data_IF_943748665619
#
_entry.id   IF_943748665619
#
_cell.length_a   1.000
_cell.length_b   1.000
_cell.length_c   1.000
_cell.angle_alpha   90.00
_cell.angle_beta   90.00
_cell.angle_gamma   90.00
#
_symmetry.space_group_name_H-M   'P 1'
#
loop_
_entity.id
_entity.type
_entity.pdbx_description
1 polymer ?
#
# COMPACT_ATOMS: atom_id res chain seq x y z
N UNK A 1 51.50 42.84 16.61
CA UNK A 1 50.19 41.71 17.72
C UNK A 1 51.08 41.12 18.20
N UNK A 2 50.71 40.78 20.15
CA UNK A 2 51.70 40.57 20.69
C UNK A 2 51.21 39.19 20.45
N UNK A 3 52.51 37.39 20.62
CA UNK A 3 51.79 36.37 20.43
C UNK A 3 50.77 35.73 20.96
N UNK A 4 50.01 36.46 21.91
CA UNK A 4 49.03 35.49 23.06
C UNK A 4 48.15 36.27 22.06
N UNK A 5 47.57 37.14 21.72
CA UNK A 5 46.26 37.85 20.90
C UNK A 5 46.29 36.96 19.79
N UNK A 6 47.20 36.57 19.13
CA UNK A 6 47.27 35.77 17.83
C UNK A 6 46.75 34.68 18.24
N UNK A 7 47.27 34.21 19.09
CA UNK A 7 47.04 32.54 19.61
C UNK A 7 45.16 32.63 19.60
N UNK A 8 44.52 33.77 20.34
CA UNK A 8 43.66 33.74 20.64
C UNK A 8 42.54 34.05 19.26
N UNK A 9 42.77 34.50 18.27
CA UNK A 9 42.05 35.22 17.20
C UNK A 9 42.13 33.24 16.75
N UNK A 10 42.93 32.46 16.14
CA UNK A 10 43.03 31.47 15.79
C UNK A 10 42.38 30.62 15.94
N UNK A 11 42.41 30.38 17.45
CA UNK A 11 41.37 29.35 18.28
C UNK A 11 40.56 30.03 17.87
N UNK A 12 39.71 30.94 17.91
CA UNK A 12 38.62 31.37 17.82
C UNK A 12 38.03 30.83 16.36
N UNK A 13 38.70 31.44 15.39
CA UNK A 13 38.70 30.75 14.03
C UNK A 13 38.34 29.45 13.24
N UNK A 14 39.56 28.83 14.28
CA UNK A 14 39.18 26.84 14.25
C UNK A 14 37.97 26.73 14.62
N UNK A 15 37.00 27.17 16.03
CA UNK A 15 36.00 27.07 16.34
C UNK A 15 35.14 27.01 15.70
N UNK A 16 35.15 28.78 15.08
CA UNK A 16 34.11 28.59 14.05
C UNK A 16 33.97 27.95 13.01
N UNK A 17 35.32 27.69 12.67
CA UNK A 17 35.18 26.87 11.00
C UNK A 17 34.78 25.53 11.47
N UNK A 18 35.30 24.94 13.03
CA UNK A 18 34.79 23.62 12.85
C UNK A 18 32.92 23.61 13.64
N UNK A 19 32.63 24.88 14.14
CA UNK A 19 31.46 24.74 14.19
C UNK A 19 30.33 24.75 12.38
N UNK A 20 30.79 25.73 11.88
CA UNK A 20 30.19 25.74 10.49
C UNK A 20 30.16 24.17 9.51
N UNK A 21 31.44 23.41 10.10
CA UNK A 21 31.63 22.65 9.47
C UNK A 21 30.61 21.57 10.58
N UNK A 22 30.23 21.38 11.56
CA UNK A 22 29.09 20.74 11.89
C UNK A 22 27.65 20.96 11.73
N UNK A 23 27.60 21.98 11.90
CA UNK A 23 25.97 22.47 11.14
C UNK A 23 25.81 21.75 9.75
N UNK A 24 26.94 22.38 9.23
CA UNK A 24 26.55 21.51 7.59
C UNK A 24 26.62 20.48 7.52
N UNK A 25 27.05 19.49 8.26
CA UNK A 25 27.32 17.87 8.24
C UNK A 25 26.30 17.94 8.47
N UNK A 26 25.33 18.07 9.96
CA UNK A 26 23.99 17.96 10.54
C UNK A 26 22.65 18.45 9.78
N UNK A 27 23.22 19.39 8.66
CA UNK A 27 22.11 19.93 8.09
C UNK A 27 21.91 19.01 6.28
N UNK A 28 23.17 18.66 6.38
CA UNK A 28 23.11 17.68 5.27
C UNK A 28 22.62 16.14 5.52
N UNK A 29 23.05 15.64 6.56
CA UNK A 29 22.24 14.73 7.30
C UNK A 29 21.11 14.93 7.21
N UNK A 30 20.44 15.66 7.90
CA UNK A 30 18.67 15.58 7.90
C UNK A 30 18.07 16.34 6.49
N UNK A 31 18.94 16.47 5.62
CA UNK A 31 18.22 16.61 4.04
C UNK A 31 18.20 15.32 3.45
N UNK A 32 19.50 14.60 3.37
CA UNK A 32 19.79 13.49 2.72
C UNK A 32 18.34 12.41 3.31
N UNK A 33 18.08 12.49 5.17
CA UNK A 33 17.59 11.62 5.54
C UNK A 33 15.93 11.70 5.23
N UNK A 34 15.29 13.31 4.89
CA UNK A 34 14.42 13.79 4.86
C UNK A 34 13.98 13.38 3.34
N UNK A 35 15.22 13.50 2.56
CA UNK A 35 14.95 13.25 0.93
C UNK A 35 14.57 11.89 0.48
N UNK A 36 15.35 10.47 1.43
CA UNK A 36 14.89 9.25 1.35
C UNK A 36 13.97 8.98 1.99
N UNK A 37 13.64 9.60 3.35
CA UNK A 37 11.91 8.95 3.61
C UNK A 37 11.01 9.70 2.38
N UNK A 38 11.28 11.14 1.82
CA UNK A 38 10.21 11.47 0.54
C UNK A 38 10.41 9.98 -0.72
N UNK A 39 11.24 10.18 -1.07
CA UNK A 39 11.38 9.07 -2.00
C UNK A 39 11.23 7.67 -1.63
N UNK A 40 11.05 7.13 -0.59
CA UNK A 40 10.13 5.63 0.02
C UNK A 40 8.80 6.05 0.04
N UNK A 41 8.19 6.76 -0.30
CA UNK A 41 7.21 7.58 0.17
C UNK A 41 6.80 8.10 1.53
N UNK A 42 6.86 7.91 2.76
CA UNK A 42 7.09 8.42 4.48
C UNK A 42 6.42 9.85 4.24
N UNK A 43 6.51 10.83 3.19
CA UNK A 43 5.94 12.03 2.89
C UNK A 43 4.72 11.66 2.36
N UNK A 44 4.01 11.20 1.74
CA UNK A 44 2.86 10.35 1.00
C UNK A 44 1.68 10.74 1.56
N UNK A 45 0.92 12.04 1.33
CA UNK A 45 -0.42 12.34 1.72
C UNK A 45 -1.27 10.73 1.54
N UNK A 46 -2.13 10.73 3.27
CA UNK A 46 -2.95 9.44 3.52
C UNK A 46 -3.92 9.52 2.63
N UNK A 47 -4.10 8.45 1.99
CA UNK A 47 -5.32 8.71 1.18
C UNK A 47 -6.74 8.02 1.93
N UNK A 48 -7.42 8.41 2.04
CA UNK A 48 -9.03 8.69 2.62
C UNK A 48 -9.91 8.39 1.11
N UNK A 49 -9.76 7.21 1.08
CA UNK A 49 -11.01 6.67 0.11
C UNK A 49 -12.23 6.13 0.71
N UNK A 50 -13.28 6.86 0.33
CA UNK A 50 -14.43 6.73 0.74
C UNK A 50 -15.37 5.46 0.97
N UNK A 51 -14.63 4.80 1.37
CA UNK A 51 -15.12 3.22 2.02
C UNK A 51 -16.26 3.48 2.92
N UNK A 52 -16.93 2.35 3.23
CA UNK A 52 -17.69 1.50 4.21
C UNK A 52 -16.78 1.05 5.26
N UNK A 53 -17.20 1.61 6.47
CA UNK A 53 -16.46 0.82 7.67
C UNK A 53 -16.68 -0.44 8.04
N UNK A 54 -18.12 -1.14 7.45
CA UNK A 54 -18.68 -2.05 7.63
C UNK A 54 -18.03 -2.82 6.88
N UNK A 55 -17.43 -4.19 6.73
CA UNK A 55 -17.50 -5.11 6.10
C UNK A 55 -18.78 -5.82 5.69
N UNK A 56 -18.93 -6.59 4.87
CA UNK A 56 -19.89 -7.26 4.38
C UNK A 56 -19.29 -8.94 4.45
N UNK A 57 -19.24 -9.72 5.44
CA UNK A 57 -18.47 -11.31 4.75
C UNK A 57 -19.27 -12.25 4.66
N UNK A 58 -20.60 -11.53 4.41
CA UNK A 58 -21.66 -12.54 3.79
C UNK A 58 -22.77 -11.92 2.81
N UNK A 59 -22.73 -11.68 1.28
CA UNK A 59 -23.34 -10.96 0.18
C UNK A 59 -23.21 -12.42 -0.73
N UNK A 60 -24.29 -11.85 -2.08
CA UNK A 60 -24.23 -12.75 -3.37
C UNK A 60 -23.94 -11.72 -4.57
N UNK A 61 -23.37 -12.10 -5.42
CA UNK A 61 -22.59 -11.38 -6.99
C UNK A 61 -23.75 -12.17 -7.96
N UNK A 62 -24.47 -11.36 -8.29
CA UNK A 62 -25.66 -11.89 -9.00
C UNK A 62 -25.30 -10.89 -10.67
N UNK A 63 -26.09 -12.29 -11.65
CA UNK A 63 -25.59 -11.92 -13.20
C UNK A 63 -24.51 -11.37 -13.73
N UNK A 64 -23.23 -12.13 -13.32
CA UNK A 64 -22.02 -12.06 -13.14
C UNK A 64 -21.16 -13.39 -14.11
N UNK A 65 -20.74 -12.69 -14.90
CA UNK A 65 -19.64 -13.76 -16.26
C UNK A 65 -18.50 -13.77 -14.92
N UNK A 66 -18.42 -15.39 -14.59
CA UNK A 66 -17.34 -15.99 -13.79
C UNK A 66 -16.29 -16.43 -14.91
N UNK A 67 -14.81 -16.38 -14.38
CA UNK A 67 -13.80 -16.80 -15.08
C UNK A 67 -14.09 -18.81 -14.76
N UNK A 68 -13.61 -19.36 -15.30
CA UNK A 68 -13.70 -20.78 -15.44
C UNK A 68 -12.56 -20.94 -14.63
N UNK A 69 -12.37 -22.24 -13.73
CA UNK A 69 -11.57 -22.48 -12.73
C UNK A 69 -10.04 -23.00 -14.10
N UNK A 70 -10.68 -23.79 -15.35
CA UNK A 70 -9.42 -23.57 -16.14
C UNK A 70 -8.90 -22.48 -16.70
N UNK A 71 -9.66 -21.53 -16.09
CA UNK A 71 -8.75 -20.42 -16.85
C UNK A 71 -8.86 -19.65 -18.80
N UNK A 72 -9.59 -20.79 -19.05
CA UNK A 72 -10.08 -20.39 -20.89
C UNK A 72 -11.04 -19.62 -21.19
N UNK A 73 -12.48 -19.50 -20.08
CA UNK A 73 -13.78 -18.99 -20.89
C UNK A 73 -14.04 -18.10 -19.62
N UNK A 74 -15.52 -17.81 -19.78
CA UNK A 74 -16.31 -17.20 -18.89
C UNK A 74 -17.52 -18.01 -18.53
N UNK A 75 -17.70 -18.27 -18.00
CA UNK A 75 -19.03 -18.86 -17.43
C UNK A 75 -20.60 -18.02 -17.58
N UNK A 76 -21.15 -17.77 -18.09
CA UNK A 76 -22.14 -16.46 -18.39
C UNK A 76 -23.70 -16.18 -17.04
N UNK A 77 -23.95 -15.44 -16.89
CA UNK A 77 -24.96 -15.12 -15.82
C UNK A 77 -24.51 -16.10 -14.39
N UNK A 78 -23.59 -15.69 -13.94
CA UNK A 78 -23.68 -16.94 -12.89
C UNK A 78 -23.89 -16.31 -11.70
N UNK A 79 -24.34 -16.85 -10.45
CA UNK A 79 -24.15 -16.54 -9.03
C UNK A 79 -23.28 -16.90 -8.48
N UNK A 80 -22.46 -16.02 -7.03
CA UNK A 80 -21.39 -16.35 -6.51
C UNK A 80 -21.53 -16.05 -5.18
N UNK A 81 -22.23 -16.94 -4.17
CA UNK A 81 -22.16 -16.90 -2.93
C UNK A 81 -20.72 -17.01 -1.74
N UNK A 82 -20.70 -15.74 -0.85
CA UNK A 82 -19.93 -15.64 0.30
C UNK A 82 -20.50 -15.84 1.58
N UNK A 83 -19.85 -16.55 2.22
CA UNK A 83 -20.53 -16.96 3.92
C UNK A 83 -18.99 -16.87 4.90
N UNK A 84 -18.84 -15.75 5.88
CA UNK A 84 -17.96 -15.21 6.23
C UNK A 84 -16.77 -15.50 5.97
N UNK A 85 -16.66 -14.85 4.84
CA UNK A 85 -15.52 -14.89 3.65
C UNK A 85 -15.09 -15.71 2.83
N UNK A 86 -15.79 -16.65 2.88
CA UNK A 86 -15.57 -17.84 1.94
C UNK A 86 -16.66 -17.94 1.34
N UNK A 87 -16.12 -18.51 -0.38
CA UNK A 87 -16.81 -18.72 -1.71
C UNK A 87 -17.62 -20.02 -1.17
N UNK A 88 -19.10 -19.76 -0.93
CA UNK A 88 -19.77 -21.14 -0.89
C UNK A 88 -20.42 -21.93 -2.03
N UNK A 89 -20.89 -20.98 -3.22
CA UNK A 89 -21.29 -21.62 -4.45
C UNK A 89 -20.94 -20.92 -5.04
N UNK A 90 -20.27 -21.47 -6.50
CA UNK A 90 -20.46 -20.55 -7.89
C UNK A 90 -21.21 -21.39 -9.03
N UNK A 91 -22.43 -20.57 -9.45
CA UNK A 91 -23.50 -21.98 -10.23
C UNK A 91 -24.63 -21.06 -10.76
N UNK A 92 -25.22 -21.28 -11.29
CA UNK A 92 -26.68 -21.00 -12.48
C UNK A 92 -27.29 -19.92 -11.50
N UNK A 93 -27.56 -18.65 -12.31
CA UNK A 93 -28.81 -18.06 -11.10
C UNK A 93 -30.34 -18.28 -10.95
N UNK A 94 -30.58 -18.78 -10.98
CA UNK A 94 -31.82 -19.80 -10.58
C UNK A 94 -31.81 -20.05 -9.30
N UNK A 95 -30.74 -19.87 -7.81
CA UNK A 95 -31.25 -19.97 -6.61
C UNK A 95 -30.69 -18.35 -6.17
N UNK A 96 -31.41 -17.27 -5.76
CA UNK A 96 -31.04 -16.63 -4.86
C UNK A 96 -31.11 -17.33 -3.28
N UNK A 97 -30.04 -16.93 -2.74
CA UNK A 97 -29.88 -16.78 -1.19
C UNK A 97 -30.84 -15.81 -0.45
N UNK A 98 -32.08 -16.12 0.17
CA UNK A 98 -32.56 -15.71 0.72
C UNK A 98 -31.93 -14.79 1.84
N UNK A 99 -31.89 -13.35 2.44
CA UNK A 99 -31.47 -13.15 3.36
C UNK A 99 -30.48 -12.55 3.97
N UNK A 100 -29.44 -12.65 3.11
CA UNK A 100 -27.88 -12.20 2.36
C UNK A 100 -28.06 -11.18 1.44
N UNK A 101 -27.21 -9.62 1.63
CA UNK A 101 -27.25 -8.46 0.47
C UNK A 101 -26.55 -9.29 -0.93
N UNK A 102 -27.37 -8.76 -1.46
CA UNK A 102 -26.95 -8.89 -3.00
C UNK A 102 -26.42 -7.51 -3.69
N UNK A 103 -25.22 -8.46 -5.04
CA UNK A 103 -24.64 -7.06 -5.75
C UNK A 103 -25.27 -7.62 -6.95
N UNK A 104 -25.46 -7.22 -8.10
CA UNK A 104 -25.91 -7.04 -9.35
C UNK A 104 -24.73 -6.60 -10.28
N UNK A 105 -24.07 -7.87 -10.92
CA UNK A 105 -22.67 -7.80 -11.88
C UNK A 105 -23.53 -7.73 -13.04
N UNK A 106 -23.99 -7.23 -13.94
CA UNK A 106 -24.80 -7.45 -15.22
C UNK A 106 -23.41 -7.11 -16.17
N UNK A 107 -23.56 -7.37 -16.83
CA UNK A 107 -22.38 -7.16 -17.89
C UNK A 107 -20.96 -7.06 -17.19
N UNK A 108 -20.39 -7.45 -16.37
CA UNK A 108 -19.27 -7.82 -15.39
C UNK A 108 -18.33 -8.74 -15.38
N UNK A 109 -17.38 -8.88 -15.35
CA UNK A 109 -16.40 -9.95 -15.21
C UNK A 109 -16.06 -10.25 -13.87
N UNK A 110 -16.28 -11.38 -13.49
CA UNK A 110 -15.35 -11.81 -12.13
C UNK A 110 -14.61 -12.71 -12.17
N UNK A 111 -13.20 -12.48 -11.80
CA UNK A 111 -11.86 -13.48 -11.49
C UNK A 111 -11.18 -13.24 -10.15
N UNK A 112 -10.35 -14.53 -9.92
CA UNK A 112 -9.64 -14.46 -8.70
C UNK A 112 -9.50 -13.22 -8.40
N UNK A 113 -9.01 -12.82 -7.01
CA UNK A 113 -8.18 -11.56 -7.12
C UNK A 113 -6.88 -12.09 -6.72
N UNK A 114 -5.49 -11.32 -7.86
CA UNK A 114 -4.36 -10.69 -8.12
C UNK A 114 -3.78 -11.45 -7.34
N UNK A 115 -2.52 -12.20 -7.23
CA UNK A 115 -1.58 -12.21 -6.37
C UNK A 115 0.00 -11.60 -7.08
N UNK A 116 0.56 -11.02 -6.49
CA UNK A 116 1.90 -10.26 -7.21
C UNK A 116 2.93 -11.15 -6.17
N UNK A 117 4.09 -11.67 -6.76
CA UNK A 117 4.73 -12.56 -6.15
C UNK A 117 6.21 -11.49 -5.74
N UNK A 118 6.13 -10.30 -6.11
CA UNK A 118 7.10 -9.61 -5.69
C UNK A 118 6.61 -8.38 -5.68
N UNK A 119 7.26 -7.96 -4.67
CA UNK A 119 6.30 -6.19 -4.05
C UNK A 119 7.85 -5.64 -3.44
N UNK A 120 7.82 -4.54 -3.63
CA UNK A 120 8.43 -3.52 -1.95
C UNK A 120 7.88 -3.06 -1.38
N UNK A 121 7.00 -3.16 -0.54
CA UNK A 121 6.58 -2.30 0.58
C UNK A 121 7.87 -1.32 1.30
N UNK A 122 7.41 -0.14 1.20
CA UNK A 122 7.88 1.12 1.44
C UNK A 122 7.66 1.97 2.84
N UNK A 123 7.68 3.08 2.70
CA UNK A 123 7.38 3.58 4.33
C UNK A 123 5.97 4.94 4.16
N UNK A 124 5.16 4.62 2.68
CA UNK A 124 3.83 4.75 2.46
C UNK A 124 3.00 3.98 2.95
N UNK A 125 2.19 4.92 3.93
CA UNK A 125 0.75 4.54 4.77
C UNK A 125 -0.21 3.78 3.39
N UNK A 126 -0.27 4.04 1.86
CA UNK A 126 -1.56 3.97 0.81
C UNK A 126 -0.25 2.83 0.44
N UNK A 127 0.73 2.12 0.43
CA UNK A 127 1.37 1.00 -0.36
C UNK A 127 -0.12 -0.31 -0.80
N UNK A 128 -0.49 -0.29 0.35
CA UNK A 128 -1.76 -1.75 0.22
C UNK A 128 -2.56 -1.25 -0.76
N UNK A 129 -3.34 0.27 -0.35
CA UNK A 129 -4.13 0.42 -0.76
C UNK A 129 -3.96 0.24 -2.27
N UNK A 130 -2.94 0.62 -2.84
CA UNK A 130 -2.68 0.75 -4.38
C UNK A 130 -2.92 -0.52 -4.85
N UNK A 131 -2.22 -1.20 -4.10
CA UNK A 131 -2.72 -2.84 -5.05
C UNK A 131 -4.20 -3.10 -4.74
N UNK A 132 -4.86 -2.91 -3.61
CA UNK A 132 -6.30 -3.54 -3.88
C UNK A 132 -7.82 -2.67 -4.72
N UNK A 133 -7.08 -1.49 -4.56
CA UNK A 133 -7.36 -0.66 -5.79
C UNK A 133 -6.87 -1.35 -7.46
N UNK A 134 -6.38 -1.37 -7.94
CA UNK A 134 -6.00 -2.34 -8.69
C UNK A 134 -5.57 -3.85 -8.67
N UNK A 135 -6.84 -4.95 -7.69
CA UNK A 135 -7.17 -6.10 -7.61
C UNK A 135 -6.63 -6.90 -7.58
N UNK A 136 -5.45 -6.66 -7.04
CA UNK A 136 -4.11 -7.30 -6.05
C UNK A 136 -4.67 -7.03 -4.48
N UNK A 137 -5.01 -8.82 -4.73
CA UNK A 137 -5.30 -9.12 -3.05
C UNK A 137 -4.07 -9.78 -2.48
N UNK A 138 -3.22 -10.14 -2.90
CA UNK A 138 -2.33 -11.26 -1.80
C UNK A 138 -0.79 -10.50 -2.39
N UNK A 139 -0.13 -9.91 -1.48
CA UNK A 139 1.50 -10.01 -2.06
C UNK A 139 2.40 -10.74 -1.39
N UNK A 140 3.59 -11.04 -1.90
CA UNK A 140 4.65 -11.32 -1.24
C UNK A 140 5.95 -10.07 -1.57
N UNK A 141 6.11 -9.34 0.13
CA UNK A 141 7.00 -8.57 -0.05
C UNK A 141 8.31 -9.03 0.45
N UNK A 142 9.07 -8.52 -0.62
CA UNK A 142 10.39 -9.18 -0.94
C UNK A 142 11.52 -7.74 0.42
N UNK A 143 11.05 -7.02 0.53
CA UNK A 143 11.84 -6.10 1.27
C UNK A 143 12.67 -6.91 2.01
N UNK A 144 14.10 -6.51 2.44
CA UNK A 144 15.24 -7.15 3.57
C UNK A 144 14.67 -6.75 4.91
N UNK A 145 13.55 -5.10 5.07
CA UNK A 145 13.53 -4.62 6.31
C UNK A 145 12.25 -4.50 6.61
N UNK A 146 12.04 -5.00 7.74
CA UNK A 146 10.31 -5.39 8.19
C UNK A 146 10.03 -3.85 8.32
N UNK A 147 9.01 -3.45 6.89
CA UNK A 147 7.92 -2.37 7.34
C UNK A 147 7.04 -2.83 8.27
N UNK A 148 7.05 -1.45 9.21
CA UNK A 148 6.20 -1.23 9.98
C UNK A 148 4.77 -1.11 9.42
N UNK A 149 4.26 -2.20 9.07
CA UNK A 149 2.38 -2.45 8.85
C UNK A 149 1.43 -2.03 10.14
#
# INVERSE_FOLDING_TARGET
MKAGEMRKWIVRIVLGVAAVMMVGAVSSYLFIDRELTRMYGGLTEVADPALSKESMDSYAIFHVNVLAPEGDRFLPDQIVTIRDGEIRSVGDSTTVPRGIPSLVGRDMYLVPGFTDSHVHLWESENDLLLYVANGVTQVRDMNSLPVNL
#
